data_IF_773338904549
#
_entry.id   IF_773338904549
#
_cell.length_a   1.000
_cell.length_b   1.000
_cell.length_c   1.000
_cell.angle_alpha   90.00
_cell.angle_beta   90.00
_cell.angle_gamma   90.00
#
_symmetry.space_group_name_H-M   'P 1'
#
loop_
_entity.id
_entity.type
_entity.pdbx_description
1 polymer ?
#
# COMPACT_ATOMS: atom_id res chain seq x y z
N UNK A 1 -21.61 49.07 -69.97
CA UNK A 1 -19.99 48.82 -68.71
C UNK A 1 -20.78 48.73 -67.10
N UNK A 2 -21.69 49.71 -66.84
CA UNK A 2 -22.15 49.83 -66.06
C UNK A 2 -22.98 48.27 -64.83
N UNK A 3 -23.54 47.55 -65.82
CA UNK A 3 -24.45 46.35 -65.12
C UNK A 3 -22.88 45.33 -64.88
N UNK A 4 -21.62 45.27 -65.82
CA UNK A 4 -20.84 44.16 -65.47
C UNK A 4 -19.83 44.68 -64.60
N UNK A 5 -19.76 46.01 -64.05
CA UNK A 5 -19.46 46.57 -62.75
C UNK A 5 -20.12 46.51 -61.46
N UNK A 6 -21.53 46.33 -61.22
CA UNK A 6 -22.22 45.94 -60.48
C UNK A 6 -22.49 44.26 -60.13
N UNK A 7 -22.19 43.30 -61.41
CA UNK A 7 -22.22 41.92 -61.07
C UNK A 7 -20.43 41.87 -60.23
N UNK A 8 -19.49 42.75 -60.56
CA UNK A 8 -18.58 42.16 -60.04
C UNK A 8 -18.03 42.09 -58.35
N UNK A 9 -18.98 43.86 -58.42
CA UNK A 9 -19.30 44.36 -56.87
C UNK A 9 -19.74 43.00 -55.99
N UNK A 10 -21.33 42.74 -56.69
CA UNK A 10 -21.89 41.82 -55.94
C UNK A 10 -21.38 40.41 -55.52
N UNK A 11 -20.25 39.85 -56.64
CA UNK A 11 -19.69 38.59 -56.39
C UNK A 11 -18.21 39.18 -55.79
N UNK A 12 -17.73 39.84 -55.12
CA UNK A 12 -16.94 40.69 -54.15
C UNK A 12 -17.23 40.80 -53.14
N UNK A 13 -18.38 40.91 -52.99
CA UNK A 13 -18.91 40.88 -51.49
C UNK A 13 -19.27 39.36 -51.26
N UNK A 14 -19.95 38.56 -51.62
CA UNK A 14 -20.05 37.53 -51.60
C UNK A 14 -18.69 36.39 -51.11
N UNK A 15 -17.79 36.90 -51.94
CA UNK A 15 -16.32 35.89 -51.32
C UNK A 15 -15.84 36.88 -50.56
N UNK A 16 -15.97 38.25 -49.89
CA UNK A 16 -15.98 38.38 -48.61
C UNK A 16 -16.66 38.12 -47.39
N UNK A 17 -17.58 38.23 -47.66
CA UNK A 17 -18.48 37.12 -46.80
C UNK A 17 -17.87 35.37 -46.56
N UNK A 18 -17.96 35.05 -47.68
CA UNK A 18 -17.23 33.91 -47.38
C UNK A 18 -15.81 33.19 -46.66
N UNK A 19 -15.06 34.75 -46.80
CA UNK A 19 -13.79 34.99 -45.65
C UNK A 19 -14.02 35.00 -44.78
N UNK A 20 -15.21 35.92 -43.61
CA UNK A 20 -15.05 35.83 -42.69
C UNK A 20 -15.77 35.08 -41.95
N UNK A 21 -16.72 33.76 -42.38
CA UNK A 21 -16.87 32.48 -41.62
C UNK A 21 -15.78 31.44 -41.21
N UNK A 22 -14.60 31.83 -42.52
CA UNK A 22 -13.49 31.15 -41.86
C UNK A 22 -12.50 31.16 -40.95
N UNK A 23 -12.67 32.14 -39.89
CA UNK A 23 -11.69 32.79 -38.96
C UNK A 23 -12.42 32.48 -37.34
N UNK A 24 -12.24 31.38 -37.60
CA UNK A 24 -12.63 30.72 -36.15
C UNK A 24 -11.58 30.34 -35.51
N UNK A 25 -11.54 31.19 -34.93
CA UNK A 25 -9.90 31.22 -33.89
C UNK A 25 -9.88 30.18 -32.71
N UNK A 26 -8.69 29.43 -32.46
CA UNK A 26 -8.60 28.26 -31.37
C UNK A 26 -9.20 28.57 -30.19
N UNK A 27 -10.03 27.75 -30.12
CA UNK A 27 -10.75 27.59 -28.23
C UNK A 27 -10.12 26.94 -27.38
N UNK A 28 -9.43 27.88 -26.43
CA UNK A 28 -8.25 26.94 -25.49
C UNK A 28 -8.74 27.44 -24.27
N UNK A 29 -8.70 26.15 -23.35
CA UNK A 29 -9.09 26.49 -22.32
C UNK A 29 -8.32 25.56 -21.25
N UNK A 30 -8.36 25.40 -19.82
CA UNK A 30 -7.32 25.50 -19.01
C UNK A 30 -8.27 24.55 -18.05
N UNK A 31 -7.73 23.45 -16.80
CA UNK A 31 -8.70 22.96 -15.76
C UNK A 31 -7.11 22.87 -14.92
N UNK A 32 -7.41 22.69 -13.49
CA UNK A 32 -6.61 22.51 -12.21
C UNK A 32 -6.78 21.51 -11.97
N UNK A 33 -6.23 20.11 -12.49
CA UNK A 33 -6.68 18.79 -12.10
C UNK A 33 -6.47 18.53 -10.45
N UNK A 34 -5.16 19.17 -10.02
CA UNK A 34 -5.15 19.27 -8.14
C UNK A 34 -6.19 19.86 -7.71
N UNK A 35 -6.60 20.94 -7.92
CA UNK A 35 -7.93 21.34 -7.37
C UNK A 35 -9.29 20.84 -7.96
N UNK A 36 -9.86 20.03 -8.59
CA UNK A 36 -10.68 19.16 -8.82
C UNK A 36 -10.41 18.31 -7.82
N UNK A 37 -9.25 17.55 -8.38
CA UNK A 37 -9.32 15.75 -7.32
C UNK A 37 -9.51 16.39 -5.70
N UNK A 38 -9.29 16.98 -5.13
CA UNK A 38 -9.30 17.56 -3.94
C UNK A 38 -10.65 17.90 -3.64
N UNK A 39 -11.25 18.59 -4.46
CA UNK A 39 -12.69 18.72 -4.17
C UNK A 39 -13.65 17.51 -4.68
N UNK A 40 -13.39 16.43 -4.71
CA UNK A 40 -13.55 15.39 -5.12
C UNK A 40 -13.76 14.51 -4.08
N UNK A 41 -14.85 13.94 -3.11
CA UNK A 41 -15.03 13.38 -2.28
C UNK A 41 -14.43 12.28 -2.40
N UNK A 42 -14.65 11.22 -3.16
CA UNK A 42 -13.93 10.12 -3.30
C UNK A 42 -12.72 10.18 -3.12
N UNK A 43 -12.25 11.30 -3.58
CA UNK A 43 -10.23 11.08 -3.97
C UNK A 43 -9.94 11.55 -2.27
N UNK A 44 -10.73 12.41 -1.66
CA UNK A 44 -10.28 12.16 -0.17
C UNK A 44 -9.92 11.74 0.55
N UNK A 45 -11.60 10.29 0.57
CA UNK A 45 -11.53 8.90 1.00
C UNK A 45 -10.34 8.17 1.05
N UNK A 46 -10.14 7.88 -0.60
CA UNK A 46 -8.88 7.59 -1.25
C UNK A 46 -7.99 7.81 -0.20
N UNK A 47 -7.77 9.18 -0.67
CA UNK A 47 -6.31 10.08 -0.03
C UNK A 47 -6.28 9.10 1.56
N UNK A 48 -7.06 9.48 2.18
CA UNK A 48 -7.55 9.24 3.70
C UNK A 48 -6.78 7.71 4.13
N UNK A 49 -7.83 6.25 3.04
CA UNK A 49 -7.24 5.32 3.45
C UNK A 49 -5.80 4.80 2.80
N UNK A 50 -5.10 5.42 2.07
CA UNK A 50 -4.22 5.44 0.93
C UNK A 50 -2.91 5.84 2.54
N UNK A 51 -3.26 7.10 3.03
CA UNK A 51 -2.08 7.57 4.08
C UNK A 51 -2.25 7.31 5.29
N UNK A 52 -3.30 6.29 5.68
CA UNK A 52 -3.40 5.83 7.06
C UNK A 52 -2.89 4.02 6.52
N UNK A 53 -2.86 3.81 5.20
CA UNK A 53 -2.30 2.36 5.53
C UNK A 53 -0.41 2.76 5.20
N UNK A 54 -0.02 3.67 4.27
CA UNK A 54 1.24 4.19 4.57
C UNK A 54 1.70 4.66 5.87
N UNK A 55 0.95 4.81 6.96
CA UNK A 55 1.35 5.21 8.27
C UNK A 55 1.13 3.78 9.08
N UNK A 56 0.47 3.04 8.82
CA UNK A 56 1.48 1.48 9.19
C UNK A 56 2.60 1.26 8.64
N UNK A 57 2.84 0.90 7.55
CA UNK A 57 3.68 0.37 6.97
C UNK A 57 5.04 1.21 7.80
N UNK A 58 4.71 2.48 7.99
CA UNK A 58 6.21 3.23 8.64
C UNK A 58 6.28 2.90 10.15
N UNK A 59 5.33 2.71 10.56
CA UNK A 59 5.43 2.07 11.77
C UNK A 59 5.73 0.78 11.75
N UNK A 60 5.36 -0.11 11.32
CA UNK A 60 5.94 -1.38 11.00
C UNK A 60 7.42 -1.43 10.79
N UNK A 61 7.88 -0.39 9.91
CA UNK A 61 9.12 -0.32 9.13
C UNK A 61 9.89 -0.01 10.30
N UNK A 62 9.87 1.39 11.41
CA UNK A 62 10.32 1.92 12.50
C UNK A 62 10.34 0.09 13.40
N UNK A 63 9.37 -0.18 13.77
CA UNK A 63 9.33 -1.42 14.43
C UNK A 63 10.55 -2.32 14.61
N UNK A 64 10.73 -2.39 13.15
CA UNK A 64 11.83 -3.53 12.72
C UNK A 64 13.54 -3.08 12.69
N UNK A 65 13.59 -1.51 12.06
CA UNK A 65 14.81 -1.06 12.19
C UNK A 65 15.04 -1.26 13.67
N UNK A 66 13.87 -0.78 15.04
CA UNK A 66 14.25 -0.95 16.38
C UNK A 66 15.06 -1.53 17.04
N UNK A 67 14.21 -2.98 16.46
CA UNK A 67 14.02 -4.63 16.65
C UNK A 67 15.67 -4.41 16.42
N UNK A 68 16.07 -4.96 15.33
CA UNK A 68 17.85 -4.73 14.37
C UNK A 68 18.68 -4.00 15.34
N UNK A 69 18.63 -2.80 15.28
CA UNK A 69 19.27 -1.88 16.47
C UNK A 69 19.72 -1.64 17.98
N UNK A 70 18.45 -2.82 18.79
CA UNK A 70 18.56 -3.55 19.70
C UNK A 70 19.35 -4.67 19.49
N UNK A 71 18.93 -5.38 19.17
CA UNK A 71 19.92 -7.20 18.60
C UNK A 71 21.56 -6.55 18.29
N UNK A 72 21.99 -5.55 17.41
CA UNK A 72 23.35 -4.88 17.39
C UNK A 72 23.96 -4.48 18.54
N UNK A 73 23.28 -3.75 19.72
CA UNK A 73 23.52 -3.41 20.31
C UNK A 73 24.12 -4.32 21.60
N UNK A 74 22.63 -5.41 21.62
CA UNK A 74 22.70 -6.39 22.65
C UNK A 74 24.29 -7.34 22.24
N UNK A 75 23.94 -7.63 21.15
CA UNK A 75 25.65 -7.99 20.84
C UNK A 75 27.01 -7.59 20.79
N UNK A 76 26.96 -6.37 20.92
CA UNK A 76 28.24 -5.63 21.12
C UNK A 76 28.42 -5.28 22.52
N UNK A 77 27.72 -5.24 23.31
CA UNK A 77 27.47 -5.54 24.94
C UNK A 77 27.88 -6.99 25.29
N UNK A 78 27.43 -8.44 24.85
CA UNK A 78 27.34 -9.77 24.76
C UNK A 78 28.83 -10.48 23.93
N UNK A 79 29.25 -9.42 23.43
CA UNK A 79 30.38 -10.27 22.59
C UNK A 79 31.68 -10.46 23.13
N UNK A 80 31.92 -9.84 24.30
CA UNK A 80 33.08 -10.31 25.22
C UNK A 80 32.60 -11.81 25.95
N UNK A 81 31.37 -11.88 26.06
CA UNK A 81 31.05 -13.31 26.54
C UNK A 81 30.77 -14.85 26.25
N UNK A 82 30.61 -14.44 24.68
CA UNK A 82 29.84 -14.71 23.87
C UNK A 82 31.54 -15.95 22.77
N UNK A 83 30.90 -16.77 22.47
CA UNK A 83 32.04 -17.46 21.27
C UNK A 83 31.87 -17.36 20.26
N UNK A 84 32.91 -17.69 19.15
CA UNK A 84 33.20 -16.94 18.15
C UNK A 84 31.62 -17.83 17.07
N UNK A 85 31.58 -19.16 17.15
CA UNK A 85 30.52 -19.22 16.88
C UNK A 85 29.19 -18.91 17.14
N UNK A 86 28.53 -18.67 18.25
CA UNK A 86 27.59 -17.69 18.52
C UNK A 86 27.28 -16.03 18.12
N UNK A 87 28.52 -15.51 18.18
CA UNK A 87 29.01 -14.41 17.61
C UNK A 87 28.13 -14.36 16.43
N UNK A 88 29.01 -15.37 15.01
CA UNK A 88 28.77 -15.69 13.75
C UNK A 88 26.84 -15.89 14.01
N UNK A 89 26.54 -16.39 14.36
CA UNK A 89 24.93 -16.93 14.04
C UNK A 89 23.80 -15.89 14.73
N UNK A 90 24.37 -15.01 15.59
CA UNK A 90 24.21 -13.63 15.88
C UNK A 90 23.89 -12.52 14.82
N UNK A 91 25.08 -12.84 14.16
CA UNK A 91 25.21 -11.87 13.60
C UNK A 91 24.62 -12.16 11.86
N UNK A 92 24.56 -13.61 11.56
CA UNK A 92 23.42 -13.81 10.34
C UNK A 92 22.17 -13.43 10.72
N UNK A 93 22.07 -13.93 11.86
CA UNK A 93 20.15 -13.59 12.16
C UNK A 93 20.01 -11.77 11.96
N UNK A 94 20.95 -11.00 12.51
CA UNK A 94 20.90 -9.69 12.60
C UNK A 94 20.68 -9.62 10.73
N UNK A 95 21.70 -10.15 10.22
CA UNK A 95 21.54 -9.89 8.54
C UNK A 95 20.54 -10.19 7.70
N UNK A 96 19.92 -11.13 8.53
CA UNK A 96 18.45 -11.94 7.47
C UNK A 96 17.03 -10.80 8.40
N UNK A 97 17.36 -10.45 9.42
CA UNK A 97 16.40 -9.66 9.93
C UNK A 97 16.65 -8.10 8.96
N UNK A 98 17.77 -7.61 8.95
CA UNK A 98 18.06 -6.40 8.22
C UNK A 98 18.00 -6.78 6.31
N UNK A 99 17.88 -7.67 6.00
CA UNK A 99 17.61 -8.10 4.53
C UNK A 99 16.17 -8.16 4.31
N UNK A 100 15.16 -8.81 5.19
CA UNK A 100 13.84 -8.93 5.44
C UNK A 100 13.39 -7.41 5.81
N UNK A 101 13.52 -6.66 6.36
CA UNK A 101 13.44 -5.45 6.58
C UNK A 101 13.46 -4.37 5.27
N UNK A 102 14.32 -4.24 4.58
CA UNK A 102 14.87 -4.06 3.25
C UNK A 102 13.65 -4.56 2.07
N UNK A 103 13.77 -5.45 2.11
CA UNK A 103 12.83 -6.51 1.28
C UNK A 103 11.27 -5.60 1.61
N UNK A 104 10.99 -5.42 2.76
CA UNK A 104 9.72 -5.23 3.13
C UNK A 104 9.32 -3.54 2.68
N UNK A 105 10.24 -2.64 2.94
CA UNK A 105 10.55 -1.25 2.70
C UNK A 105 10.31 -1.15 1.25
N UNK A 106 11.72 -2.36 0.29
CA UNK A 106 11.39 -2.22 -1.12
C UNK A 106 9.62 -2.94 -1.50
N UNK A 107 9.28 -3.94 -0.94
CA UNK A 107 7.78 -4.30 -1.70
C UNK A 107 6.80 -3.31 -1.35
N UNK A 108 6.68 -2.21 -0.20
CA UNK A 108 5.86 -1.40 0.59
C UNK A 108 6.33 0.03 -0.58
N UNK A 109 7.39 0.38 -0.69
CA UNK A 109 7.40 1.66 -1.08
C UNK A 109 8.23 1.43 -2.39
N UNK A 110 8.71 0.93 -2.80
CA UNK A 110 9.46 0.76 -4.51
C UNK A 110 8.83 0.85 -5.30
N UNK A 111 9.56 0.97 -6.59
CA UNK A 111 8.45 1.68 -7.72
C UNK A 111 7.64 1.16 -8.28
N UNK A 112 7.44 -0.60 -7.99
CA UNK A 112 6.39 -1.12 -8.25
C UNK A 112 5.68 -1.98 -6.83
N UNK A 113 6.15 -1.75 -5.50
CA UNK A 113 6.13 -1.60 -4.76
C UNK A 113 4.12 -1.44 -4.54
N UNK A 114 3.62 -1.92 -3.08
CA UNK A 114 1.89 -1.60 -2.82
C UNK A 114 1.70 -0.56 -2.55
N UNK A 115 2.62 1.02 -2.23
CA UNK A 115 2.50 2.13 -2.30
C UNK A 115 1.38 2.59 -3.77
N UNK A 116 2.22 2.56 -4.84
CA UNK A 116 2.31 2.36 -6.28
C UNK A 116 0.99 1.90 -6.93
N UNK A 117 0.97 0.22 -6.86
CA UNK A 117 -0.48 -0.49 -6.85
C UNK A 117 -1.55 0.17 -6.32
N UNK A 118 -1.45 -0.06 -5.20
CA UNK A 118 -2.79 0.80 -4.42
C UNK A 118 -3.36 2.51 -4.57
N UNK A 119 -1.68 3.51 -4.80
CA UNK A 119 -2.40 4.94 -5.31
C UNK A 119 -2.83 4.45 -6.86
N UNK A 120 -2.35 3.92 -7.92
CA UNK A 120 -3.15 3.36 -8.82
C UNK A 120 -4.15 3.02 -8.92
N UNK A 121 -4.65 2.07 -8.03
CA UNK A 121 -5.88 1.75 -8.33
C UNK A 121 -7.42 2.67 -7.32
N UNK A 122 -6.92 2.71 -6.60
CA UNK A 122 -7.53 3.92 -5.95
C UNK A 122 -8.20 5.55 -6.71
N UNK A 123 -7.01 6.12 -7.47
CA UNK A 123 -6.98 7.46 -7.39
C UNK A 123 -7.18 7.40 -9.48
N UNK A 124 -6.40 5.94 -9.72
CA UNK A 124 -6.68 6.28 -11.23
C UNK A 124 -8.33 5.86 -11.89
N UNK A 125 -9.27 5.05 -11.07
CA UNK A 125 -10.67 5.59 -11.67
C UNK A 125 -11.48 7.01 -11.40
N UNK A 126 -11.03 7.90 -10.39
CA UNK A 126 -11.32 9.32 -10.21
C UNK A 126 -10.70 9.77 -11.20
N UNK A 127 -9.37 9.97 -11.85
CA UNK A 127 -8.86 10.46 -12.74
C UNK A 127 -9.40 10.14 -13.67
N UNK A 128 -10.06 9.23 -14.10
CA UNK A 128 -10.63 8.54 -15.23
C UNK A 128 -12.05 9.28 -15.20
N UNK A 129 -12.51 9.39 -14.17
CA UNK A 129 -13.93 10.01 -13.90
C UNK A 129 -13.62 11.41 -14.72
N UNK A 130 -12.75 12.45 -14.04
CA UNK A 130 -12.57 13.55 -14.23
C UNK A 130 -12.29 13.37 -15.75
N UNK A 131 -11.45 12.85 -16.38
CA UNK A 131 -11.23 12.70 -17.38
C UNK A 131 -12.32 12.60 -18.21
N UNK A 132 -13.22 11.72 -18.47
CA UNK A 132 -14.65 11.41 -19.28
C UNK A 132 -15.37 13.28 -19.15
N UNK A 133 -15.53 13.29 -18.11
CA UNK A 133 -16.22 14.73 -17.83
C UNK A 133 -15.51 16.15 -18.51
N UNK A 134 -13.98 16.38 -18.54
CA UNK A 134 -13.68 17.07 -19.11
C UNK A 134 -13.73 17.03 -20.87
N UNK A 135 -13.72 15.35 -21.21
CA UNK A 135 -13.96 15.08 -22.89
C UNK A 135 -15.15 15.91 -23.42
N UNK A 136 -16.25 15.30 -22.12
CA UNK A 136 -17.84 15.75 -22.45
C UNK A 136 -18.28 17.05 -22.39
N UNK A 137 -17.33 17.88 -21.48
CA UNK A 137 -17.33 19.48 -21.46
C UNK A 137 -16.93 20.08 -22.72
N UNK A 138 -15.65 19.25 -23.07
CA UNK A 138 -14.51 19.91 -24.61
C UNK A 138 -15.59 19.76 -25.73
N UNK A 139 -16.56 18.66 -25.70
CA UNK A 139 -16.82 18.41 -27.11
C UNK A 139 -18.02 19.22 -27.17
N UNK A 140 -19.27 19.56 -25.93
CA UNK A 140 -20.09 20.33 -25.62
C UNK A 140 -19.74 21.88 -26.15
N UNK A 141 -18.98 22.06 -25.77
CA UNK A 141 -18.67 23.77 -25.55
C UNK A 141 -17.66 24.08 -26.79
N UNK A 142 -17.40 22.81 -27.25
CA UNK A 142 -16.45 22.43 -28.75
C UNK A 142 -14.86 23.18 -28.55
N UNK A 143 -14.20 22.92 -27.26
CA UNK A 143 -12.92 23.28 -27.49
C UNK A 143 -12.01 22.75 -27.56
N UNK A 144 -11.05 23.13 -28.34
CA UNK A 144 -10.13 22.42 -29.64
C UNK A 144 -9.06 21.78 -28.64
N UNK A 145 -8.50 22.34 -27.59
CA UNK A 145 -7.75 22.23 -26.62
C UNK A 145 -7.97 22.59 -25.25
N UNK A 146 -7.68 21.23 -24.28
CA UNK A 146 -7.59 21.95 -23.18
C UNK A 146 -6.56 21.77 -22.26
N UNK A 147 -6.07 22.80 -21.82
CA UNK A 147 -4.82 22.47 -20.92
C UNK A 147 -4.58 21.97 -19.45
N UNK A 148 -4.01 20.99 -18.59
CA UNK A 148 -3.95 21.16 -17.31
C UNK A 148 -2.81 21.81 -16.58
N UNK A 149 -3.11 22.87 -16.05
CA UNK A 149 -2.76 23.73 -15.37
C UNK A 149 -1.29 23.19 -14.06
N UNK A 150 -1.78 21.97 -13.75
CA UNK A 150 -0.86 20.76 -12.59
C UNK A 150 -0.25 20.28 -13.07
N UNK A 151 -0.25 20.08 -14.64
CA UNK A 151 1.46 19.43 -15.33
C UNK A 151 2.51 20.50 -15.25
N UNK A 152 3.81 20.10 -15.72
CA UNK A 152 4.66 20.67 -16.54
C UNK A 152 4.55 21.69 -17.38
N UNK A 153 3.41 22.09 -17.91
CA UNK A 153 3.12 23.15 -18.73
C UNK A 153 3.30 24.75 -17.98
N UNK A 154 4.35 25.04 -18.51
CA UNK A 154 4.80 26.61 -17.87
C UNK A 154 4.08 27.80 -18.06
N UNK A 155 2.52 27.86 -17.64
CA UNK A 155 1.60 29.07 -17.95
C UNK A 155 1.58 30.16 -17.22
N UNK A 156 1.92 31.41 -17.54
CA UNK A 156 2.73 32.31 -16.67
C UNK A 156 1.38 33.30 -16.84
N UNK A 157 1.08 33.32 -16.85
CA UNK A 157 -0.51 33.67 -17.67
C UNK A 157 -1.84 33.48 -17.68
N UNK A 158 -2.99 33.60 -17.36
CA UNK A 158 -4.10 32.95 -18.07
C UNK A 158 -5.31 34.15 -17.30
N UNK A 159 -6.33 34.37 -18.00
CA UNK A 159 -7.47 34.87 -17.48
C UNK A 159 -8.68 34.18 -17.30
N UNK A 160 -9.17 34.07 -15.99
CA UNK A 160 -9.92 33.66 -15.15
C UNK A 160 -11.02 32.74 -16.27
N UNK A 161 -11.41 33.18 -17.21
CA UNK A 161 -12.52 32.96 -18.00
C UNK A 161 -12.67 31.93 -18.82
N UNK A 162 -11.10 30.91 -19.07
CA UNK A 162 -10.59 29.97 -19.39
C UNK A 162 -10.78 28.96 -18.97
N UNK A 163 -10.66 29.10 -17.57
CA UNK A 163 -10.74 27.77 -16.18
C UNK A 163 -12.43 27.20 -16.19
N UNK A 164 -12.26 26.27 -16.93
CA UNK A 164 -12.84 25.60 -16.68
C UNK A 164 -13.46 24.24 -15.34
N UNK A 165 -12.96 24.57 -14.75
CA UNK A 165 -12.10 23.75 -13.59
C UNK A 165 -13.80 23.50 -12.51
N UNK A 166 -14.52 24.23 -12.13
CA UNK A 166 -16.13 24.53 -11.16
C UNK A 166 -16.63 24.32 -12.51
N UNK A 167 -16.62 23.76 -13.67
CA UNK A 167 -17.61 23.85 -14.18
C UNK A 167 -17.87 21.96 -14.70
N UNK A 168 -16.20 21.36 -14.11
CA UNK A 168 -16.00 19.94 -14.46
C UNK A 168 -16.38 19.46 -12.96
N UNK A 169 -16.07 19.75 -11.90
CA UNK A 169 -16.69 19.96 -10.64
C UNK A 169 -18.02 19.72 -10.32
N UNK A 170 -18.55 20.36 -11.44
CA UNK A 170 -20.57 20.35 -11.07
C UNK A 170 -20.85 19.60 -12.24
N UNK A 171 -20.02 19.26 -13.22
CA UNK A 171 -20.30 18.05 -14.50
C UNK A 171 -20.25 16.84 -13.05
N UNK A 172 -19.37 16.55 -12.11
CA UNK A 172 -18.99 15.09 -11.96
C UNK A 172 -20.03 15.36 -10.48
N UNK A 173 -20.41 16.27 -9.89
CA UNK A 173 -21.68 16.22 -8.21
C UNK A 173 -22.79 15.82 -9.52
N UNK A 174 -22.73 16.23 -10.16
CA UNK A 174 -24.23 16.04 -11.15
C UNK A 174 -24.46 14.46 -11.66
N UNK A 175 -23.37 13.72 -12.21
CA UNK A 175 -23.27 12.67 -12.96
C UNK A 175 -23.14 11.47 -11.60
N UNK A 176 -22.46 11.75 -9.62
CA UNK A 176 -22.83 11.35 -8.81
C UNK A 176 -23.59 11.24 -8.25
N UNK A 177 -24.77 12.69 -8.24
CA UNK A 177 -26.34 12.48 -8.09
C UNK A 177 -27.34 11.84 -8.81
N UNK A 178 -27.09 11.58 -10.21
CA UNK A 178 -27.51 10.49 -11.39
C UNK A 178 -27.29 9.26 -10.67
N UNK A 179 -26.40 8.90 -10.69
CA UNK A 179 -25.74 7.54 -10.24
C UNK A 179 -25.68 7.04 -8.43
N UNK A 180 -26.49 7.85 -8.09
CA UNK A 180 -26.82 7.38 -6.46
C UNK A 180 -28.10 7.29 -6.86
N UNK A 181 -29.00 6.19 -6.41
CA UNK A 181 -29.74 5.08 -7.06
C UNK A 181 -31.24 6.03 -6.45
N UNK A 182 -31.65 6.58 -7.54
CA UNK A 182 -33.29 6.87 -7.34
C UNK A 182 -33.84 5.63 -7.60
N UNK A 183 -33.53 4.07 -7.65
CA UNK A 183 -33.73 2.84 -7.52
C UNK A 183 -33.75 2.80 -6.11
N UNK A 184 -33.17 3.10 -4.88
CA UNK A 184 -33.63 3.12 -3.18
C UNK A 184 -35.51 3.38 -2.76
N UNK A 185 -35.84 4.71 -3.92
CA UNK A 185 -37.56 4.93 -4.16
C UNK A 185 -38.00 3.76 -4.59
N UNK A 186 -37.73 3.14 -5.52
CA UNK A 186 -38.87 2.45 -6.57
C UNK A 186 -38.46 0.60 -6.06
N UNK A 187 -37.38 0.94 -5.29
CA UNK A 187 -37.01 -0.55 -4.64
C UNK A 187 -37.93 -0.86 -3.26
N UNK A 188 -38.20 0.21 -2.40
CA UNK A 188 -38.71 0.72 -1.47
C UNK A 188 -40.27 0.61 -2.04
N UNK A 189 -40.83 1.05 -3.08
CA UNK A 189 -41.76 0.90 -3.62
C UNK A 189 -42.44 -0.66 -3.61
N UNK A 190 -41.11 -1.35 -4.40
CA UNK A 190 -41.59 -2.72 -5.16
C UNK A 190 -41.92 -3.87 -3.72
N UNK A 191 -40.77 -3.82 -2.33
CA UNK A 191 -40.77 -4.24 -1.33
C UNK A 191 -41.69 -4.18 -0.92
N UNK A 192 -42.75 -2.78 -0.66
CA UNK A 192 -44.10 -2.51 0.05
C UNK A 192 -45.16 -3.16 -0.61
N UNK A 193 -45.42 -3.26 -1.66
CA UNK A 193 -46.28 -4.01 -2.45
C UNK A 193 -46.11 -5.71 -2.14
N UNK A 194 -44.96 -5.84 -1.56
CA UNK A 194 -44.86 -7.46 -1.76
C UNK A 194 -44.77 -8.19 -0.09
N UNK A 195 -45.28 -7.28 0.61
CA UNK A 195 -45.29 -7.34 2.54
C UNK A 195 -46.61 -7.56 2.64
N UNK A 196 -47.24 -7.53 1.73
CA UNK A 196 -49.24 -7.69 1.68
C UNK A 196 -49.55 -9.33 2.00
N UNK A 197 -48.91 -10.35 1.94
CA UNK A 197 -48.76 -11.89 1.88
C UNK A 197 -48.24 -12.49 2.95
N UNK A 198 -48.79 -13.01 3.70
CA UNK A 198 -47.91 -13.76 4.36
C UNK A 198 -47.35 -15.10 3.99
N UNK A 199 -46.33 -15.29 3.20
CA UNK A 199 -45.51 -16.42 2.70
C UNK A 199 -45.04 -17.03 3.39
N UNK A 200 -45.35 -18.13 4.29
CA UNK A 200 -44.67 -19.05 4.86
C UNK A 200 -43.27 -19.42 4.26
N UNK A 201 -42.16 -19.01 4.37
CA UNK A 201 -41.07 -19.56 4.16
C UNK A 201 -40.20 -20.64 4.46
N UNK A 202 -40.90 -21.83 3.72
CA UNK A 202 -40.21 -23.07 3.16
C UNK A 202 -38.49 -22.91 2.99
N UNK A 203 -37.59 -22.90 3.98
CA UNK A 203 -36.29 -22.76 3.84
C UNK A 203 -35.88 -23.57 2.79
N UNK A 204 -36.01 -23.60 1.59
CA UNK A 204 -35.65 -24.24 0.62
C UNK A 204 -34.40 -25.38 1.06
N UNK A 205 -34.04 -27.49 0.75
CA UNK A 205 -33.33 -27.75 1.61
C UNK A 205 -32.31 -27.41 0.89
N UNK A 206 -31.83 -26.63 -0.28
CA UNK A 206 -30.32 -26.23 -0.93
C UNK A 206 -29.59 -24.92 0.07
N UNK A 207 -30.44 -24.32 0.60
CA UNK A 207 -30.04 -23.45 1.32
C UNK A 207 -29.53 -23.88 2.57
N UNK A 208 -30.16 -25.07 3.49
CA UNK A 208 -29.76 -25.62 4.26
C UNK A 208 -28.32 -26.40 4.33
N UNK A 209 -28.49 -27.19 2.83
CA UNK A 209 -27.32 -27.85 2.64
C UNK A 209 -25.81 -27.19 2.51
N UNK A 210 -26.17 -25.64 1.72
CA UNK A 210 -24.94 -24.63 1.11
C UNK A 210 -24.30 -24.33 2.68
N UNK A 211 -25.38 -23.55 3.53
CA UNK A 211 -25.23 -23.46 5.33
C UNK A 211 -24.05 -24.32 6.06
N UNK A 212 -24.47 -25.77 5.71
CA UNK A 212 -24.01 -26.73 6.59
C UNK A 212 -22.85 -27.49 6.15
N UNK A 213 -22.57 -27.13 4.36
CA UNK A 213 -21.20 -27.12 3.81
C UNK A 213 -20.57 -26.34 4.25
N UNK A 214 -20.67 -24.85 4.41
CA UNK A 214 -19.97 -23.80 5.10
C UNK A 214 -19.50 -23.87 6.14
N UNK A 215 -20.08 -24.27 7.12
CA UNK A 215 -19.73 -24.34 8.83
C UNK A 215 -19.12 -25.49 8.56
N UNK A 216 -19.00 -26.68 8.49
CA UNK A 216 -18.70 -27.68 8.17
C UNK A 216 -17.16 -27.66 7.44
N UNK A 217 -16.44 -26.27 6.40
CA UNK A 217 -15.71 -26.08 6.02
C UNK A 217 -14.78 -25.07 6.92
N UNK A 218 -15.84 -23.80 7.77
CA UNK A 218 -15.25 -23.47 8.65
C UNK A 218 -14.71 -23.94 9.81
N UNK A 219 -15.26 -25.24 10.40
CA UNK A 219 -14.75 -25.90 11.31
C UNK A 219 -13.62 -26.93 10.75
N UNK A 220 -13.34 -27.29 9.35
CA UNK A 220 -12.16 -27.58 9.02
C UNK A 220 -10.96 -27.29 9.06
N UNK A 221 -11.35 -25.61 8.72
CA UNK A 221 -10.25 -24.85 8.82
C UNK A 221 -9.46 -24.38 9.95
N UNK A 222 -10.70 -24.32 11.19
CA UNK A 222 -10.24 -23.93 12.38
C UNK A 222 -9.40 -24.87 12.82
N UNK A 223 -9.76 -26.30 12.76
CA UNK A 223 -9.09 -27.52 13.16
C UNK A 223 -7.67 -27.79 12.82
N UNK A 224 -7.38 -27.55 11.34
CA UNK A 224 -6.00 -27.13 10.74
C UNK A 224 -5.69 -25.98 11.40
N UNK A 225 -5.89 -25.06 11.24
CA UNK A 225 -5.16 -23.72 11.96
C UNK A 225 -4.93 -24.12 13.34
N UNK A 226 -5.56 -24.49 14.25
CA UNK A 226 -5.45 -25.23 15.57
C UNK A 226 -4.02 -26.17 15.17
N UNK A 227 -4.21 -27.05 14.74
CA UNK A 227 -3.02 -28.52 14.78
C UNK A 227 -1.64 -27.24 14.32
N UNK A 228 -1.71 -26.86 12.62
CA UNK A 228 -0.54 -26.10 12.74
C UNK A 228 0.06 -25.54 13.99
N UNK A 229 -0.98 -24.29 14.55
CA UNK A 229 0.10 -23.93 16.09
C UNK A 229 0.56 -24.76 16.71
N UNK A 230 -0.43 -25.74 17.05
CA UNK A 230 0.24 -26.97 18.49
C UNK A 230 1.76 -27.61 17.75
N UNK A 231 1.51 -27.58 16.56
CA UNK A 231 2.72 -28.42 16.09
C UNK A 231 3.77 -27.35 16.13
N UNK A 232 3.78 -26.07 15.76
CA UNK A 232 4.75 -24.60 15.72
C UNK A 232 4.83 -24.62 17.50
N UNK A 233 4.05 -24.50 18.69
CA UNK A 233 4.33 -24.62 19.83
C UNK A 233 5.25 -25.81 20.06
N UNK A 234 5.32 -26.53 19.66
CA UNK A 234 5.94 -28.26 20.01
C UNK A 234 7.50 -27.60 19.50
N UNK A 235 7.47 -27.39 17.92
CA UNK A 235 9.03 -27.41 17.87
C UNK A 235 9.10 -25.96 17.94
N UNK A 236 8.77 -25.07 19.21
CA UNK A 236 9.08 -24.05 19.72
C UNK A 236 9.79 -24.53 21.26
N UNK A 237 9.46 -25.47 21.76
CA UNK A 237 9.64 -26.37 22.99
C UNK A 237 10.55 -26.89 22.68
N UNK A 238 10.41 -27.82 21.81
CA UNK A 238 11.63 -28.60 21.44
C UNK A 238 13.13 -27.72 21.14
N UNK A 239 12.88 -26.92 20.44
CA UNK A 239 14.25 -26.12 20.03
C UNK A 239 15.01 -25.13 21.23
N UNK A 240 13.61 -24.59 22.03
CA UNK A 240 14.02 -24.47 23.50
C UNK A 240 14.49 -25.16 24.19
N UNK A 241 14.26 -26.53 24.37
CA UNK A 241 14.61 -27.79 25.49
C UNK A 241 16.00 -27.71 24.60
N UNK A 242 16.29 -27.69 23.51
CA UNK A 242 17.51 -28.21 22.34
C UNK A 242 18.72 -27.08 22.92
N UNK A 243 18.36 -26.09 22.96
CA UNK A 243 19.00 -24.64 23.39
C UNK A 243 19.13 -24.89 25.09
N UNK A 244 18.47 -25.60 25.74
CA UNK A 244 18.90 -25.35 26.87
C UNK A 244 19.76 -26.68 27.42
N UNK A 245 19.72 -27.67 26.69
CA UNK A 245 20.20 -29.05 27.05
C UNK A 245 22.08 -28.47 26.43
N UNK A 246 22.24 -27.56 25.53
CA UNK A 246 23.44 -27.42 24.66
C UNK A 246 24.21 -26.58 25.48
N UNK A 247 23.26 -25.74 25.93
CA UNK A 247 23.89 -24.63 27.61
C UNK A 247 23.98 -25.00 28.52
N UNK A 248 23.85 -26.32 28.71
CA UNK A 248 24.23 -26.96 30.23
C UNK A 248 25.43 -27.55 29.60
N UNK A 249 25.56 -28.39 28.56
CA UNK A 249 26.79 -29.29 28.26
C UNK A 249 27.72 -28.40 28.17
N UNK A 250 27.65 -26.86 27.32
CA UNK A 250 28.74 -26.10 27.55
C UNK A 250 29.27 -25.61 28.62
N UNK A 251 28.17 -25.24 29.80
CA UNK A 251 28.92 -24.78 31.00
C UNK A 251 29.12 -25.95 31.91
N UNK A 252 29.22 -27.14 31.95
CA UNK A 252 29.67 -28.44 31.98
C UNK A 252 31.01 -28.37 31.27
N UNK A 253 31.42 -28.33 30.21
CA UNK A 253 32.27 -28.24 29.79
C UNK A 253 33.50 -27.65 29.56
N UNK A 254 33.24 -26.02 30.21
CA UNK A 254 33.55 -24.80 31.00
C UNK A 254 33.95 -25.37 32.24
N UNK A 255 33.40 -25.85 33.28
CA UNK A 255 33.72 -26.73 34.78
C UNK A 255 34.39 -26.98 34.44
N UNK A 256 34.66 -28.31 33.63
CA UNK A 256 35.87 -29.33 33.78
C UNK A 256 37.05 -28.88 32.89
N UNK A 257 36.86 -27.72 31.96
CA UNK A 257 38.49 -27.03 31.70
C UNK A 257 38.72 -26.18 32.75
N UNK A 258 37.84 -25.75 33.71
CA UNK A 258 38.02 -24.61 35.04
C UNK A 258 39.16 -25.51 36.21
N UNK A 259 38.39 -26.52 36.31
CA UNK A 259 39.00 -27.58 37.31
C UNK A 259 40.43 -28.35 37.18
N UNK A 260 40.11 -29.04 35.36
CA UNK A 260 41.66 -29.06 35.05
C UNK A 260 42.88 -28.76 34.86
N UNK A 261 42.29 -27.08 34.73
CA UNK A 261 43.36 -25.97 34.13
C UNK A 261 43.69 -25.88 36.41
N UNK A 262 42.54 -25.56 36.50
CA UNK A 262 43.18 -25.51 38.77
C UNK A 262 44.01 -27.15 39.40
N UNK A 263 43.82 -28.18 38.51
CA UNK A 263 44.28 -29.30 38.83
C UNK A 263 46.01 -29.44 37.80
N UNK A 264 46.39 -28.74 37.23
CA UNK A 264 47.68 -28.36 36.56
C UNK A 264 48.54 -27.85 37.31
N UNK A 265 47.36 -26.77 37.47
CA UNK A 265 48.14 -25.30 38.09
C UNK A 265 48.38 -25.91 39.72
N UNK A 266 47.96 -27.20 40.43
CA UNK A 266 48.17 -27.01 41.91
C UNK A 266 49.37 -28.01 41.82
N UNK A 267 49.30 -29.05 40.33
CA UNK A 267 50.65 -30.10 40.36
C UNK A 267 51.82 -29.48 39.98
N UNK A 268 51.62 -28.10 39.14
CA UNK A 268 52.93 -27.30 38.87
C UNK A 268 53.78 -26.53 40.02
N UNK A 269 52.65 -26.38 40.82
CA UNK A 269 52.92 -26.26 42.22
C UNK A 269 53.61 -26.60 43.30
N UNK A 270 53.24 -27.78 43.61
CA UNK A 270 53.97 -28.79 44.13
C UNK A 270 55.21 -29.20 43.35
N UNK A 271 55.42 -29.39 42.24
CA UNK A 271 56.71 -29.71 41.50
C UNK A 271 57.92 -28.62 41.48
N UNK A 272 57.27 -27.62 41.70
CA UNK A 272 58.01 -26.19 41.95
C UNK A 272 58.66 -26.26 43.21
N UNK A 273 57.95 -26.73 43.82
CA UNK A 273 57.93 -26.91 45.77
C UNK A 273 59.09 -28.30 46.05
N UNK A 274 58.72 -28.88 45.45
CA UNK A 274 59.43 -30.26 45.86
C UNK A 274 60.94 -29.87 44.85
N UNK A 275 60.89 -29.29 43.90
CA UNK A 275 62.60 -28.93 43.11
C UNK A 275 63.40 -27.74 43.88
N UNK A 276 62.07 -27.18 44.73
CA UNK A 276 63.08 -25.95 45.51
C UNK A 276 63.80 -26.99 46.84
N UNK A 277 63.12 -27.79 47.29
CA UNK A 277 63.23 -28.14 48.43
C UNK A 277 64.63 -29.75 48.49
N UNK A 278 64.99 -29.75 46.86
CA UNK A 278 65.90 -30.43 46.63
C UNK A 278 67.38 -29.62 46.29
N UNK A 279 67.22 -28.66 46.09
CA UNK A 279 68.63 -27.63 45.86
C UNK A 279 69.16 -26.87 47.47
N UNK A 280 68.90 -27.29 48.27
CA UNK A 280 69.09 -26.99 50.15
C UNK A 280 69.40 -28.15 50.74
#
# INVERSE_FOLDING_TARGET
MKQKSNVLLILSIVLFSWYSHAQRGVRIAYVDMEYILENVEEYREASEQLESKVQKWKVEIEQKQSSVDQMKKDLMAEKVLLTDELIAEREEEIQILEKEMLEYQQDRFGPQGDLVLQKRQLIQPIQDQVFNEVQKIGANKRYDFIFDKSADVVMLYSEKRHDISDLILRGIARTRKISKPRKKAETRSRLQDFEGEPAEEEISDALKERKEKAEQAADARAKTADERRAEQLKLREERKKAYEARRKKLLEEREAKRKAKQEARKKQETEAEDENDSTN
#
